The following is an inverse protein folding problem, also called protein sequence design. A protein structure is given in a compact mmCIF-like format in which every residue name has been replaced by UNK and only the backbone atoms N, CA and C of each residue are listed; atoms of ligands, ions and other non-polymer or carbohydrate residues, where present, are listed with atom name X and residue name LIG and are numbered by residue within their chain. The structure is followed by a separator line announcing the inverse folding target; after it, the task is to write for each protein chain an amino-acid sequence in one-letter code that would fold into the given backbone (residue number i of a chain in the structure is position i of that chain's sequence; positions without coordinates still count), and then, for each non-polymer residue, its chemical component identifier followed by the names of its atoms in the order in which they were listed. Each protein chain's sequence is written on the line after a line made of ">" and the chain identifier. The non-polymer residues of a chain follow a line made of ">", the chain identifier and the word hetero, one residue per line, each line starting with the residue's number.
data_IF_695221863987
#
_entry.id   IF_695221863987
#
_cell.length_a   1.000
_cell.length_b   1.000
_cell.length_c   1.000
_cell.angle_alpha   90.00
_cell.angle_beta   90.00
_cell.angle_gamma   90.00
#
_symmetry.space_group_name_H-M   'P 1'
#
loop_
_entity.id
_entity.type
_entity.pdbx_description
1 polymer ?
#
# COMPACT_ATOMS: atom_id res chain seq x y z
N UNK A 1 -26.78 -45.33 5.32
CA UNK A 1 -24.95 -44.88 5.12
C UNK A 1 -24.81 -44.17 6.04
N UNK A 2 -23.38 -44.89 7.19
CA UNK A 2 -22.78 -43.37 7.95
C UNK A 2 -21.91 -43.15 7.30
N UNK A 3 -21.85 -41.87 6.93
CA UNK A 3 -20.82 -41.05 6.53
C UNK A 3 -19.71 -40.67 7.85
N UNK A 4 -18.64 -40.96 7.63
CA UNK A 4 -17.56 -41.39 8.91
C UNK A 4 -16.58 -40.18 7.99
N UNK A 5 -16.47 -39.19 8.98
CA UNK A 5 -15.46 -38.28 8.97
C UNK A 5 -14.03 -38.93 8.49
N UNK A 6 -13.23 -38.44 7.65
CA UNK A 6 -11.47 -39.32 8.16
C UNK A 6 -11.11 -38.96 8.83
N UNK A 7 -10.12 -40.03 9.57
CA UNK A 7 -9.68 -40.18 10.67
C UNK A 7 -9.08 -38.92 10.92
N UNK A 8 -7.91 -38.58 10.00
CA UNK A 8 -7.60 -37.16 10.14
C UNK A 8 -7.79 -35.97 10.68
N UNK A 9 -9.36 -35.74 10.24
CA UNK A 9 -10.21 -34.70 11.06
C UNK A 9 -10.48 -34.72 12.55
N UNK A 10 -11.13 -36.52 12.81
CA UNK A 10 -11.09 -36.85 14.08
C UNK A 10 -10.36 -36.30 15.02
N UNK A 11 -8.99 -36.78 14.74
CA UNK A 11 -7.57 -36.62 15.42
C UNK A 11 -7.42 -34.79 15.78
N UNK A 12 -7.55 -34.26 14.73
CA UNK A 12 -7.23 -32.53 14.84
C UNK A 12 -8.71 -32.08 15.88
N UNK A 13 -9.66 -32.52 16.00
CA UNK A 13 -11.55 -31.91 16.58
C UNK A 13 -10.62 -32.47 17.84
N UNK A 14 -10.16 -33.73 18.07
CA UNK A 14 -9.88 -34.26 19.37
C UNK A 14 -9.00 -33.63 20.48
N UNK A 15 -7.67 -33.38 19.13
CA UNK A 15 -7.07 -32.25 19.98
C UNK A 15 -7.40 -30.49 20.21
N UNK A 16 -8.14 -30.40 19.13
CA UNK A 16 -8.44 -28.89 19.63
C UNK A 16 -9.67 -28.72 20.65
N UNK A 17 -10.43 -30.06 20.78
CA UNK A 17 -11.38 -30.38 22.18
C UNK A 17 -10.70 -30.49 23.45
N UNK A 18 -9.61 -30.84 23.10
CA UNK A 18 -8.88 -31.51 24.60
C UNK A 18 -7.71 -30.09 24.89
N UNK A 19 -7.71 -29.18 23.85
CA UNK A 19 -7.06 -28.05 24.32
C UNK A 19 -8.08 -26.60 24.92
N UNK A 20 -9.11 -27.40 24.52
CA UNK A 20 -10.40 -26.11 25.01
C UNK A 20 -10.85 -26.93 26.06
N UNK A 21 -10.53 -28.07 26.92
CA UNK A 21 -10.57 -28.59 28.10
C UNK A 21 -12.33 -29.21 27.84
N UNK A 22 -12.54 -29.64 26.68
CA UNK A 22 -14.27 -30.14 26.69
C UNK A 22 -13.67 -31.41 25.79
N UNK A 23 -15.17 -31.91 26.01
CA UNK A 23 -15.54 -33.21 25.39
C UNK A 23 -15.30 -33.04 23.83
N UNK A 24 -14.84 -33.82 22.97
CA UNK A 24 -14.99 -33.89 21.34
C UNK A 24 -16.12 -33.75 21.14
N UNK A 25 -17.52 -34.19 21.55
CA UNK A 25 -18.67 -34.30 21.31
C UNK A 25 -19.35 -32.49 21.80
N UNK A 26 -18.81 -32.35 22.91
CA UNK A 26 -19.35 -30.96 22.88
C UNK A 26 -19.10 -29.79 22.07
N UNK A 27 -17.21 -29.99 21.74
CA UNK A 27 -16.42 -29.03 21.18
C UNK A 27 -17.73 -28.96 19.54
N UNK A 28 -17.49 -29.85 19.10
CA UNK A 28 -18.19 -30.67 17.88
C UNK A 28 -20.12 -29.53 17.96
N UNK A 29 -20.63 -29.73 18.77
CA UNK A 29 -21.81 -29.47 19.48
C UNK A 29 -22.03 -27.70 19.30
N UNK A 30 -20.64 -27.04 19.83
CA UNK A 30 -20.52 -25.52 20.03
C UNK A 30 -20.30 -25.50 18.27
N UNK A 31 -18.90 -26.06 17.62
CA UNK A 31 -19.23 -25.33 16.29
C UNK A 31 -20.20 -25.78 15.22
N UNK A 32 -21.26 -26.47 15.19
CA UNK A 32 -22.31 -26.62 14.78
C UNK A 32 -23.22 -25.47 15.00
N UNK A 33 -23.51 -24.85 16.80
CA UNK A 33 -24.01 -23.51 16.74
C UNK A 33 -23.40 -22.54 16.44
N UNK A 34 -22.24 -22.34 16.08
CA UNK A 34 -21.79 -21.49 15.76
C UNK A 34 -21.57 -21.16 14.18
N UNK A 35 -21.88 -22.38 13.19
CA UNK A 35 -21.80 -22.55 12.20
C UNK A 35 -23.30 -22.09 11.25
N UNK A 36 -24.14 -22.72 12.30
CA UNK A 36 -25.43 -22.33 12.32
C UNK A 36 -25.87 -20.65 12.58
N UNK A 37 -25.28 -20.13 13.60
CA UNK A 37 -25.60 -18.50 13.55
C UNK A 37 -24.66 -17.79 12.98
N UNK A 38 -23.75 -17.96 12.36
CA UNK A 38 -23.08 -17.92 11.36
C UNK A 38 -23.82 -17.27 9.92
N UNK A 39 -24.69 -18.63 9.61
CA UNK A 39 -25.42 -18.83 8.42
C UNK A 39 -27.16 -18.34 9.08
N UNK A 40 -27.52 -17.90 9.80
CA UNK A 40 -28.30 -17.17 10.32
C UNK A 40 -27.79 -15.65 10.35
N UNK A 41 -26.87 -15.31 10.26
CA UNK A 41 -26.30 -13.85 10.41
C UNK A 41 -25.98 -13.65 8.64
N UNK A 42 -26.16 -14.53 7.72
CA UNK A 42 -25.87 -14.46 6.55
C UNK A 42 -23.96 -13.98 5.60
N UNK A 43 -23.35 -14.72 7.05
CA UNK A 43 -22.31 -14.51 6.56
C UNK A 43 -21.64 -15.52 5.93
N UNK A 44 -21.92 -16.92 6.59
CA UNK A 44 -21.71 -17.97 5.57
C UNK A 44 -23.13 -18.22 4.27
N UNK A 45 -22.68 -17.79 3.46
CA UNK A 45 -23.92 -17.93 2.12
C UNK A 45 -22.53 -19.17 1.76
N UNK A 46 -23.18 -20.27 1.65
CA UNK A 46 -22.52 -21.74 1.11
C UNK A 46 -22.71 -21.31 -0.54
N UNK A 47 -21.56 -20.62 -0.98
CA UNK A 47 -21.65 -20.29 -2.26
C UNK A 47 -20.31 -19.14 -2.44
N UNK A 48 -20.09 -18.57 -1.36
CA UNK A 48 -18.57 -17.95 -1.57
C UNK A 48 -17.28 -18.28 -2.16
N UNK A 49 -17.39 -19.72 -2.27
CA UNK A 49 -15.75 -20.21 -2.90
C UNK A 49 -15.19 -19.31 -4.16
N UNK A 50 -16.29 -19.51 -4.89
CA UNK A 50 -16.06 -18.83 -6.24
C UNK A 50 -15.93 -17.00 -6.50
N UNK A 51 -16.48 -16.37 -4.94
CA UNK A 51 -16.69 -15.00 -4.62
C UNK A 51 -14.60 -14.87 -4.24
N UNK A 52 -14.70 -15.65 -3.11
CA UNK A 52 -13.18 -15.90 -2.39
C UNK A 52 -12.08 -16.03 -3.74
N UNK A 53 -12.24 -16.87 -4.53
CA UNK A 53 -11.15 -17.35 -5.69
C UNK A 53 -11.18 -16.02 -6.57
N UNK A 54 -12.73 -15.72 -6.53
CA UNK A 54 -12.26 -14.00 -7.73
C UNK A 54 -11.77 -12.66 -6.99
N UNK A 55 -12.08 -13.02 -5.49
CA UNK A 55 -11.06 -12.10 -4.76
C UNK A 55 -9.90 -11.59 -4.71
N UNK A 56 -9.65 -13.28 -4.31
CA UNK A 56 -8.25 -13.35 -4.50
C UNK A 56 -7.72 -13.30 -5.42
N UNK A 57 -8.09 -13.51 -6.97
CA UNK A 57 -7.46 -13.25 -8.14
C UNK A 57 -7.77 -11.91 -8.60
N UNK A 58 -8.03 -11.07 -7.18
CA UNK A 58 -8.73 -9.42 -8.02
C UNK A 58 -7.47 -9.26 -7.18
N UNK A 59 -6.93 -9.25 -5.62
CA UNK A 59 -6.00 -9.47 -4.92
C UNK A 59 -4.83 -9.95 -5.77
N UNK A 60 -4.44 -10.78 -6.09
CA UNK A 60 -3.42 -11.17 -6.99
C UNK A 60 -3.22 -10.31 -8.34
N UNK A 61 -4.13 -9.54 -9.02
CA UNK A 61 -4.37 -8.99 -9.84
C UNK A 61 -3.84 -7.44 -9.48
N UNK A 62 -4.19 -7.41 -8.14
CA UNK A 62 -4.13 -6.23 -7.89
C UNK A 62 -2.85 -5.78 -6.93
N UNK A 63 -2.18 -7.01 -6.69
CA UNK A 63 -0.45 -7.34 -6.29
C UNK A 63 0.51 -7.26 -7.38
N UNK A 64 -0.09 -7.75 -8.41
CA UNK A 64 0.55 -7.31 -9.62
C UNK A 64 0.39 -6.30 -10.47
N UNK A 65 -0.46 -5.73 -10.09
CA UNK A 65 -0.60 -3.89 -10.61
C UNK A 65 -0.09 -3.31 -9.34
N UNK A 66 0.17 -3.71 -8.34
CA UNK A 66 1.03 -2.75 -7.16
C UNK A 66 2.61 -3.54 -7.66
N UNK A 67 3.27 -4.55 -8.02
CA UNK A 67 4.31 -4.68 -8.65
C UNK A 67 5.11 -3.91 -9.51
N UNK A 68 3.84 -4.40 -10.66
CA UNK A 68 3.98 -3.66 -12.20
C UNK A 68 4.09 -2.13 -11.89
N UNK A 69 3.54 -1.33 -11.11
CA UNK A 69 3.91 -0.03 -10.42
C UNK A 69 5.18 0.09 -9.46
N UNK A 70 5.35 -1.27 -8.82
CA UNK A 70 6.65 -1.64 -8.13
C UNK A 70 7.85 -1.53 -9.05
N UNK A 71 7.86 -1.86 -9.93
CA UNK A 71 8.61 -2.17 -10.89
C UNK A 71 9.10 -1.09 -12.25
N UNK A 72 7.46 -0.64 -12.54
CA UNK A 72 8.06 0.85 -12.85
C UNK A 72 8.05 2.06 -11.97
N UNK A 73 8.33 1.44 -10.41
CA UNK A 73 9.08 1.86 -9.07
C UNK A 73 10.54 1.39 -9.11
N UNK A 74 10.98 0.48 -9.87
CA UNK A 74 12.59 0.65 -10.05
C UNK A 74 12.44 2.31 -10.97
N UNK A 75 12.67 3.59 -10.07
CA UNK A 75 12.67 5.02 -10.43
C UNK A 75 11.32 5.79 -9.80
N UNK A 76 11.35 6.44 -8.92
CA UNK A 76 12.38 7.63 -8.42
C UNK A 76 12.19 7.97 -6.84
N UNK A 77 12.68 8.11 -6.30
CA UNK A 77 13.32 9.15 -5.67
C UNK A 77 13.78 9.84 -6.98
N UNK A 78 13.71 11.00 -7.41
CA UNK A 78 13.46 11.88 -8.57
C UNK A 78 14.88 12.35 -8.11
N UNK A 79 16.18 11.57 -8.30
CA UNK A 79 17.26 12.35 -7.72
C UNK A 79 17.48 13.24 -8.90
N UNK A 80 17.10 14.63 -8.51
CA UNK A 80 16.37 15.56 -8.91
C UNK A 80 18.25 15.95 -8.82
N UNK A 81 19.41 15.56 -8.31
CA UNK A 81 20.41 15.60 -8.38
C UNK A 81 20.97 14.55 -8.80
N UNK A 82 21.43 14.91 -10.38
CA UNK A 82 22.09 13.48 -10.99
C UNK A 82 23.79 13.56 -10.53
N UNK A 83 24.20 12.14 -10.57
CA UNK A 83 25.72 12.51 -10.26
C UNK A 83 26.91 12.71 -10.97
N UNK A 84 26.46 12.17 -12.66
CA UNK A 84 27.22 13.23 -13.36
C UNK A 84 27.04 14.52 -13.89
N UNK A 85 26.39 15.24 -12.73
CA UNK A 85 26.17 16.84 -12.88
C UNK A 85 26.60 17.47 -12.10
N UNK A 86 26.17 17.01 -10.73
CA UNK A 86 27.79 16.64 -9.59
C UNK A 86 29.22 16.94 -9.82
N UNK A 87 29.46 15.61 -10.12
CA UNK A 87 30.69 15.60 -10.24
C UNK A 87 31.75 16.28 -11.73
N UNK A 88 30.58 17.39 -12.06
CA UNK A 88 30.57 18.41 -13.29
C UNK A 88 31.07 19.37 -12.78
N UNK A 89 30.37 20.21 -11.32
CA UNK A 89 30.72 21.05 -10.75
C UNK A 89 31.48 21.08 -9.97
N UNK A 90 31.99 20.19 -9.31
CA UNK A 90 32.96 20.25 -8.30
C UNK A 90 34.35 20.01 -8.82
N UNK A 91 34.53 20.93 -8.14
CA UNK A 91 36.34 21.15 -8.74
C UNK A 91 37.12 20.84 -8.14
N UNK A 92 38.45 20.55 -8.53
CA UNK A 92 39.86 19.58 -7.23
C UNK A 92 39.66 20.04 -6.21
N UNK A 93 39.25 21.49 -5.60
CA UNK A 93 39.67 21.56 -4.60
C UNK A 93 38.09 21.71 -3.51
N UNK A 94 38.30 21.47 -2.35
CA UNK A 94 37.20 21.24 -1.48
C UNK A 94 35.92 22.89 -1.54
N UNK A 95 34.85 22.45 -2.25
CA UNK A 95 33.81 23.53 -2.42
C UNK A 95 32.76 23.34 -0.93
N UNK A 96 32.68 24.61 -0.53
CA UNK A 96 31.47 24.38 0.11
C UNK A 96 30.07 23.94 -0.14
N UNK A 97 29.00 23.53 0.54
CA UNK A 97 27.69 22.98 -0.04
C UNK A 97 26.96 24.24 -0.65
N UNK A 98 27.16 25.19 0.23
CA UNK A 98 26.46 26.38 -0.04
C UNK A 98 26.56 26.33 -1.70
N UNK A 99 27.74 27.10 -1.76
CA UNK A 99 28.79 27.34 -3.38
C UNK A 99 27.57 26.32 -4.49
N UNK A 100 28.24 24.71 -3.83
CA UNK A 100 27.97 23.74 -4.80
C UNK A 100 26.36 23.77 -4.79
N UNK A 101 25.47 24.13 -4.35
CA UNK A 101 24.41 24.46 -4.42
C UNK A 101 23.33 25.77 -5.33
N UNK A 102 24.60 26.83 -5.40
CA UNK A 102 24.32 27.74 -5.93
C UNK A 102 24.76 27.36 -7.65
N UNK A 103 25.67 26.63 -7.53
CA UNK A 103 26.52 26.29 -9.22
C UNK A 103 25.25 25.13 -9.87
N UNK A 104 24.90 24.52 -9.05
CA UNK A 104 23.71 23.32 -9.19
C UNK A 104 22.49 24.19 -9.84
N UNK A 105 22.06 25.34 -8.58
CA UNK A 105 21.16 26.24 -9.50
C UNK A 105 21.13 26.55 -10.46
N UNK A 106 22.63 26.88 -11.16
CA UNK A 106 22.30 27.99 -12.32
C UNK A 106 22.94 26.52 -13.65
N UNK A 107 22.91 25.66 -13.31
CA UNK A 107 22.86 24.69 -14.48
C UNK A 107 21.22 24.32 -15.24
N UNK A 108 20.76 24.62 -16.55
CA UNK A 108 19.26 24.52 -16.77
C UNK A 108 19.03 23.09 -16.67
N UNK A 109 19.68 22.19 -17.01
CA UNK A 109 18.63 20.80 -16.59
C UNK A 109 18.22 20.45 -15.24
N UNK A 110 19.06 20.98 -14.18
CA UNK A 110 18.61 20.89 -12.82
C UNK A 110 17.29 21.63 -12.59
N UNK A 111 17.76 22.87 -12.66
CA UNK A 111 16.44 23.62 -12.66
C UNK A 111 14.75 23.28 -13.34
N UNK A 112 15.16 22.67 -14.24
CA UNK A 112 14.19 21.83 -14.89
C UNK A 112 13.03 20.56 -14.54
N UNK A 113 14.04 20.17 -14.03
CA UNK A 113 14.20 18.70 -13.28
C UNK A 113 13.70 19.36 -11.98
N UNK A 114 14.09 19.98 -10.94
CA UNK A 114 13.66 20.56 -9.65
C UNK A 114 12.21 21.07 -10.13
N UNK A 115 11.88 22.19 -10.96
CA UNK A 115 10.42 23.01 -11.06
C UNK A 115 9.51 21.38 -11.82
N UNK A 116 9.78 20.02 -12.49
CA UNK A 116 8.97 19.25 -12.61
C UNK A 116 8.49 18.59 -11.46
N UNK A 117 9.52 18.07 -10.71
CA UNK A 117 9.60 17.58 -9.02
C UNK A 117 8.42 18.79 -8.52
N UNK A 118 8.95 19.95 -8.62
CA UNK A 118 7.83 20.56 -7.50
C UNK A 118 6.99 21.04 -8.50
N UNK A 119 5.64 20.56 -9.45
CA UNK A 119 5.08 20.59 -10.17
C UNK A 119 4.42 19.64 -9.61
N UNK A 120 4.69 18.31 -10.02
CA UNK A 120 4.26 17.31 -9.56
C UNK A 120 4.30 17.14 -8.03
N UNK A 121 4.80 17.64 -7.03
CA UNK A 121 4.46 17.66 -5.76
C UNK A 121 2.92 18.50 -5.65
N UNK A 122 2.93 19.88 -6.07
CA UNK A 122 2.08 20.66 -5.67
C UNK A 122 0.69 20.16 -6.10
N UNK A 123 0.56 19.50 -7.44
CA UNK A 123 -0.70 18.39 -8.38
C UNK A 123 -1.33 17.45 -6.88
N UNK A 124 0.15 16.69 -6.61
CA UNK A 124 -0.55 15.75 -5.51
C UNK A 124 -0.75 16.72 -4.22
N UNK A 125 -0.40 17.67 -3.92
CA UNK A 125 -1.07 18.24 -2.65
C UNK A 125 -2.21 19.05 -2.53
N UNK A 126 -3.01 19.48 -4.06
CA UNK A 126 -4.01 20.29 -4.67
C UNK A 126 -4.97 19.10 -4.88
N UNK A 127 -4.57 17.76 -5.23
CA UNK A 127 -5.42 16.65 -4.90
C UNK A 127 -6.19 16.24 -3.02
N UNK A 128 -5.17 16.44 -3.14
CA UNK A 128 -5.29 16.05 -1.00
C UNK A 128 -6.12 17.60 -0.49
N UNK A 129 -6.27 18.21 -0.98
CA UNK A 129 -6.81 19.67 -1.07
C UNK A 129 -6.39 20.59 -0.04
N UNK A 130 -5.19 20.25 0.06
CA UNK A 130 -3.82 20.84 1.02
C UNK A 130 -3.24 22.29 0.29
N UNK A 131 -3.58 22.71 -1.08
CA UNK A 131 -3.50 23.79 -1.55
C UNK A 131 -4.00 23.68 -3.01
N UNK A 132 -4.31 25.48 -2.91
CA UNK A 132 -5.17 25.96 -4.23
C UNK A 132 -4.39 26.65 -5.07
N UNK A 133 -4.29 26.29 -6.13
CA UNK A 133 -3.84 26.97 -7.72
C UNK A 133 -4.71 28.22 -8.23
N UNK A 134 -4.07 29.28 -8.22
CA UNK A 134 -4.73 30.31 -9.22
C UNK A 134 -4.03 31.14 -10.07
N UNK A 135 -4.35 30.80 -11.00
CA UNK A 135 -4.18 31.32 -12.49
C UNK A 135 -3.46 33.12 -11.88
N UNK A 136 -1.85 33.45 -12.47
CA UNK A 136 -1.27 34.87 -12.34
C UNK A 136 -0.80 35.11 -10.35
N UNK A 137 -1.21 34.31 -9.65
CA UNK A 137 -1.63 33.96 -8.11
C UNK A 137 0.20 33.38 -7.29
N UNK A 138 -0.54 31.92 -8.65
CA UNK A 138 0.51 30.96 -7.92
C UNK A 138 0.06 29.87 -7.14
N UNK A 139 0.38 29.39 -6.79
CA UNK A 139 0.26 28.61 -5.40
C UNK A 139 0.21 28.97 -4.12
N UNK A 140 -0.92 28.38 -3.26
CA UNK A 140 -1.65 28.88 -1.78
C UNK A 140 -1.99 27.25 -1.47
N UNK A 141 -1.60 27.85 0.47
CA UNK A 141 -1.79 26.54 0.93
C UNK A 141 -3.33 26.44 1.74
N UNK A 142 -4.47 25.42 1.10
CA UNK A 142 -5.34 25.62 1.22
C UNK A 142 -5.80 25.26 3.35
N UNK A 143 -5.01 26.19 3.63
CA UNK A 143 -5.41 26.37 5.81
C UNK A 143 -7.06 26.47 5.10
N UNK A 144 -7.91 25.47 5.21
CA UNK A 144 -9.48 25.45 6.16
C UNK A 144 -8.90 25.94 7.26
N UNK A 145 -9.57 26.94 8.08
CA UNK A 145 -9.51 27.34 9.26
C UNK A 145 -10.00 29.01 9.65
N UNK A 146 -11.15 28.57 10.58
CA UNK A 146 -11.74 29.67 11.45
C UNK A 146 -11.53 30.60 11.17
N UNK A 147 -12.11 31.66 10.46
CA UNK A 147 -13.24 32.76 11.32
C UNK A 147 -14.40 32.82 10.65
#
# INVERSE_FOLDING_TARGET
>A
MKLYPPETHKETWKAEAEERGTSMIQYLQDLIQEARYLREQGQLKLGDKRKVEQLQQRVEELEQQLESQSSNRVTSQTQTIDEELVEKILSENYTPFDQLLEELLKQPEFRRRVRLDLETGLYKLGDEARVVFRRGKGWKHNSGGDK
#
